data_IF_139782247957
#
_entry.id   IF_139782247957
#
_cell.length_a   1.000
_cell.length_b   1.000
_cell.length_c   1.000
_cell.angle_alpha   90.00
_cell.angle_beta   90.00
_cell.angle_gamma   90.00
#
_symmetry.space_group_name_H-M   'P 1'
#
loop_
_entity.id
_entity.type
_entity.pdbx_description
1 polymer ?
#
# COMPACT_ATOMS: atom_id res chain seq x y z
N UNK A 1 15.31 23.75 5.82
CA UNK A 1 15.21 22.40 4.90
C UNK A 1 14.09 22.40 4.50
N UNK A 2 13.43 22.72 3.81
CA UNK A 2 11.91 23.17 3.04
C UNK A 2 11.72 21.64 2.73
N UNK A 3 9.79 21.48 3.58
CA UNK A 3 9.44 20.38 3.51
C UNK A 3 9.00 20.00 2.43
N UNK A 4 9.18 19.08 1.47
CA UNK A 4 8.73 18.87 -0.49
C UNK A 4 7.76 17.76 -0.05
N UNK A 5 7.07 18.03 0.08
CA UNK A 5 5.34 17.31 -0.31
C UNK A 5 5.59 16.50 -1.28
N UNK A 6 5.62 15.61 -1.41
CA UNK A 6 5.27 14.66 -2.72
C UNK A 6 3.83 14.32 -3.13
N UNK A 7 3.47 14.19 -4.04
CA UNK A 7 2.24 13.56 -4.49
C UNK A 7 2.60 12.74 -4.30
N UNK A 8 1.56 11.46 -3.52
CA UNK A 8 2.04 10.44 -3.65
C UNK A 8 1.03 9.22 -3.94
N UNK A 9 0.82 8.13 -4.21
CA UNK A 9 -0.11 7.26 -4.71
C UNK A 9 -0.09 5.93 -4.10
N UNK A 10 -1.02 4.92 -3.90
CA UNK A 10 -0.80 3.73 -3.67
C UNK A 10 -1.05 2.58 -4.97
N UNK A 11 -0.58 1.63 -4.85
CA UNK A 11 -1.00 0.59 -6.15
C UNK A 11 -1.29 -0.11 -5.78
N UNK A 12 -2.77 -0.83 -5.81
CA UNK A 12 -2.88 -2.06 -5.06
C UNK A 12 -2.61 -3.54 -6.62
N UNK A 13 -2.57 -4.96 -6.24
CA UNK A 13 -2.09 -5.67 -7.04
C UNK A 13 -2.64 -7.06 -6.75
N UNK A 14 -3.12 -7.73 -7.41
CA UNK A 14 -3.22 -8.98 -6.75
C UNK A 14 -2.42 -10.06 -7.77
N UNK A 15 -1.97 -11.47 -7.35
CA UNK A 15 -0.50 -11.98 -7.40
C UNK A 15 -1.36 -13.40 -7.49
N UNK A 16 -0.91 -14.46 -9.27
CA UNK A 16 -1.04 -15.45 -9.41
C UNK A 16 0.27 -16.34 -8.32
N UNK A 17 -0.09 -17.80 -8.73
CA UNK A 17 0.70 -18.77 -7.78
C UNK A 17 2.35 -18.51 -8.43
N UNK A 18 2.30 -18.00 -9.45
CA UNK A 18 3.61 -17.64 -10.26
C UNK A 18 4.50 -16.71 -9.89
N UNK A 19 3.73 -15.70 -9.03
CA UNK A 19 3.79 -14.47 -8.58
C UNK A 19 3.57 -12.88 -9.28
N UNK A 20 3.04 -13.56 -10.94
CA UNK A 20 2.54 -12.41 -11.76
C UNK A 20 1.85 -11.42 -11.19
N UNK A 21 2.12 -10.18 -11.19
CA UNK A 21 1.44 -9.11 -10.67
C UNK A 21 -0.48 -8.52 -11.71
N UNK A 22 -1.35 -7.91 -11.20
CA UNK A 22 -1.95 -7.36 -11.88
C UNK A 22 -2.30 -6.16 -10.90
N UNK A 23 -2.52 -5.02 -11.83
CA UNK A 23 -3.29 -3.58 -10.91
C UNK A 23 -4.39 -3.71 -10.60
N UNK A 24 -5.43 -3.94 -9.54
CA UNK A 24 -6.16 -3.83 -8.90
C UNK A 24 -6.94 -2.29 -8.71
N UNK A 25 -6.21 -1.27 -8.35
CA UNK A 25 -6.29 -0.27 -8.12
C UNK A 25 -5.35 1.15 -7.96
N UNK A 26 -5.71 2.16 -8.17
CA UNK A 26 -4.68 3.22 -7.37
C UNK A 26 -5.99 3.96 -6.58
N UNK A 27 -5.32 4.24 -5.57
CA UNK A 27 -5.94 5.54 -4.56
C UNK A 27 -4.47 6.41 -4.32
N UNK A 28 -4.88 7.82 -3.84
CA UNK A 28 -4.54 8.94 -3.41
C UNK A 28 -4.19 8.80 -2.32
N UNK A 29 -5.42 8.40 -1.33
CA UNK A 29 -5.45 8.75 0.11
C UNK A 29 -5.46 7.46 0.79
N UNK A 30 -4.97 6.88 2.30
CA UNK A 30 -5.00 5.87 3.11
C UNK A 30 -6.49 5.55 3.18
N UNK A 31 -7.08 6.33 3.85
CA UNK A 31 -8.56 5.95 3.26
C UNK A 31 -9.29 5.38 2.44
N UNK A 32 -9.21 5.73 1.45
CA UNK A 32 -9.81 4.90 0.30
C UNK A 32 -8.83 4.12 -0.24
N UNK A 33 -7.65 4.01 0.14
CA UNK A 33 -7.06 2.47 -0.04
C UNK A 33 -7.97 1.39 1.20
N UNK A 34 -7.79 1.87 2.18
CA UNK A 34 -8.53 0.85 3.57
C UNK A 34 -9.43 0.75 2.88
N UNK A 35 -10.90 1.76 2.72
CA UNK A 35 -12.29 1.44 2.50
C UNK A 35 -12.43 0.60 1.23
N UNK A 36 -11.45 0.87 0.09
CA UNK A 36 -12.03 0.26 -0.77
C UNK A 36 -10.17 -0.53 -2.00
N UNK A 37 -9.38 -0.66 -1.29
CA UNK A 37 -8.20 -1.08 -2.04
C UNK A 37 -7.55 -2.57 -1.52
N UNK A 38 -7.50 -2.57 0.01
CA UNK A 38 -7.09 -3.39 0.68
C UNK A 38 -7.90 -5.10 0.50
N UNK A 39 -6.23 -6.15 -0.37
CA UNK A 39 -7.60 -7.33 -0.20
C UNK A 39 -7.55 -8.04 -1.31
N UNK A 40 -8.04 -9.37 -1.58
CA UNK A 40 -8.41 -9.73 -3.03
C UNK A 40 -9.67 -10.00 -3.59
N UNK A 41 -9.85 -9.46 -4.77
CA UNK A 41 -11.18 -8.58 -5.21
C UNK A 41 -11.46 -9.30 -6.26
N UNK A 42 -12.78 -9.78 -6.58
CA UNK A 42 -13.33 -10.38 -7.40
C UNK A 42 -13.23 -9.72 -8.84
N UNK A 43 -12.75 -8.29 -9.09
CA UNK A 43 -12.26 -7.67 -10.49
C UNK A 43 -11.06 -8.32 -10.84
N UNK A 44 -10.20 -9.05 -10.57
CA UNK A 44 -9.29 -9.90 -10.83
C UNK A 44 -9.13 -11.65 -10.53
N UNK A 45 -9.11 -12.23 -11.42
CA UNK A 45 -8.79 -13.73 -11.28
C UNK A 45 -7.55 -13.95 -10.49
N UNK A 46 -6.96 -13.06 -10.55
CA UNK A 46 -5.26 -13.61 -9.51
C UNK A 46 -6.01 -13.98 -7.99
N UNK A 47 -6.02 -14.69 -7.70
CA UNK A 47 -6.46 -14.64 -6.15
C UNK A 47 -4.91 -15.26 -4.97
N UNK A 48 -3.89 -15.52 -5.32
CA UNK A 48 -3.02 -16.11 -4.63
C UNK A 48 -1.89 -15.17 -3.55
N UNK A 49 -2.12 -13.83 -3.54
CA UNK A 49 -1.44 -13.26 -2.63
C UNK A 49 -2.11 -11.65 -3.39
N UNK A 50 -1.53 -10.92 -2.42
CA UNK A 50 -2.17 -9.10 -2.19
C UNK A 50 -0.86 -8.49 -2.26
N UNK A 51 -0.69 -7.58 -2.86
CA UNK A 51 0.54 -6.71 -2.61
C UNK A 51 -0.22 -4.73 -2.53
N UNK A 52 1.02 -4.22 -1.70
CA UNK A 52 0.69 -2.73 -1.96
C UNK A 52 1.71 -1.96 -2.43
N UNK A 53 1.58 -1.15 -3.36
CA UNK A 53 2.98 -0.52 -3.33
C UNK A 53 2.87 1.29 -3.42
N UNK A 54 3.65 2.15 -2.80
CA UNK A 54 3.71 3.55 -2.48
C UNK A 54 5.01 4.20 -3.36
N UNK A 55 3.64 4.64 -3.98
CA UNK A 55 4.95 5.78 -5.49
C UNK A 55 4.60 6.71 -5.08
N UNK A 56 5.74 7.86 -6.07
CA UNK A 56 5.84 9.00 -6.18
C UNK A 56 5.14 9.69 -7.48
N UNK A 57 3.95 10.54 -7.80
CA UNK A 57 4.05 10.71 -9.23
C UNK A 57 4.76 11.20 -9.80
N UNK A 58 4.78 11.32 -11.16
CA UNK A 58 5.35 11.64 -12.23
C UNK A 58 7.42 11.53 -11.90
N UNK A 59 7.52 10.41 -10.77
CA UNK A 59 8.54 9.83 -10.69
C UNK A 59 9.21 8.36 -11.61
N UNK A 60 10.39 8.98 -12.22
CA UNK A 60 10.86 8.02 -13.13
C UNK A 60 11.91 6.59 -12.26
N UNK A 61 11.81 6.99 -10.71
CA UNK A 61 12.58 6.24 -9.58
C UNK A 61 11.56 5.32 -9.63
N UNK A 62 12.48 4.16 -8.52
CA UNK A 62 11.33 2.90 -8.19
C UNK A 62 10.48 3.48 -6.69
N UNK A 63 9.68 2.62 -6.84
CA UNK A 63 8.57 2.87 -6.16
C UNK A 63 9.32 3.21 -4.29
N UNK A 64 8.56 4.00 -3.99
CA UNK A 64 9.20 4.66 -2.33
C UNK A 64 8.66 3.63 -1.37
N UNK A 65 7.84 2.83 -1.72
CA UNK A 65 7.39 1.43 -0.72
C UNK A 65 6.78 0.61 -1.30
N UNK A 66 6.89 -0.77 -1.16
CA UNK A 66 6.29 -2.37 -1.34
C UNK A 66 6.20 -3.17 -0.29
N UNK A 67 5.01 -3.58 -0.53
CA UNK A 67 4.69 -4.63 0.66
C UNK A 67 3.64 -5.59 0.22
N UNK A 68 4.46 -6.70 0.10
CA UNK A 68 3.43 -8.30 0.19
C UNK A 68 2.90 -8.30 1.69
N UNK A 69 2.06 -9.55 1.88
CA UNK A 69 1.59 -10.24 2.47
C UNK A 69 2.58 -10.46 4.08
N UNK A 70 3.85 -10.83 3.77
CA UNK A 70 4.79 -11.40 4.64
C UNK A 70 5.58 -9.76 4.88
N UNK A 71 5.10 -9.06 4.49
CA UNK A 71 6.19 -7.47 4.72
C UNK A 71 4.66 -6.81 5.82
N UNK A 72 3.28 -6.62 5.73
CA UNK A 72 2.57 -6.14 6.51
C UNK A 72 3.02 -5.51 7.92
N UNK A 73 3.75 -6.57 8.40
CA UNK A 73 3.93 -6.18 9.68
C UNK A 73 4.74 -4.92 9.68
N UNK A 74 5.26 -4.42 8.95
CA UNK A 74 6.55 -3.41 8.47
C UNK A 74 6.30 -2.46 8.50
N UNK A 75 4.80 -2.11 8.12
CA UNK A 75 4.29 -0.76 7.29
C UNK A 75 4.68 0.31 8.14
N UNK A 76 4.57 -0.25 9.76
CA UNK A 76 4.80 1.43 10.45
C UNK A 76 5.85 1.95 10.27
N UNK A 77 6.42 1.09 10.31
CA UNK A 77 8.32 1.16 10.51
C UNK A 77 8.71 1.98 9.44
N UNK A 78 8.36 1.48 7.98
CA UNK A 78 8.58 2.00 6.81
C UNK A 78 8.25 3.03 6.20
N UNK A 79 7.05 3.30 7.08
CA UNK A 79 6.34 4.96 6.70
C UNK A 79 6.61 5.59 7.17
N UNK A 80 7.58 5.74 8.68
CA UNK A 80 8.03 6.43 9.59
C UNK A 80 8.77 7.76 8.83
N UNK A 81 9.70 7.71 7.66
CA UNK A 81 9.85 8.97 7.28
C UNK A 81 9.00 9.97 6.75
N UNK A 82 7.66 8.86 6.05
CA UNK A 82 6.51 10.06 5.67
C UNK A 82 5.95 10.66 6.51
N UNK A 83 5.67 10.29 7.72
CA UNK A 83 4.69 10.66 9.16
C UNK A 83 6.19 11.81 9.61
N UNK A 84 7.35 11.76 9.54
CA UNK A 84 7.95 12.73 9.78
C UNK A 84 8.21 14.02 8.68
N UNK A 85 7.60 13.82 7.65
CA UNK A 85 7.48 14.84 6.77
C UNK A 85 6.31 15.53 6.37
N UNK A 86 5.09 15.05 7.65
CA UNK A 86 3.86 15.29 7.26
C UNK A 86 3.15 15.18 6.31
N UNK A 87 3.88 13.87 5.13
CA UNK A 87 2.81 13.56 3.63
C UNK A 87 2.06 12.52 3.95
N UNK A 88 2.10 11.69 5.12
CA UNK A 88 0.99 11.14 5.92
C UNK A 88 1.03 10.84 7.29
N UNK A 89 -0.38 11.19 8.02
CA UNK A 89 -0.25 11.16 8.98
C UNK A 89 -0.14 9.58 10.04
N UNK A 90 0.36 9.83 11.27
CA UNK A 90 0.40 8.77 11.77
C UNK A 90 -1.04 7.52 12.36
N UNK A 91 -2.25 8.51 12.13
CA UNK A 91 -3.26 7.42 12.34
C UNK A 91 -3.90 6.88 11.41
N UNK A 92 -3.22 7.59 10.15
CA UNK A 92 -3.68 7.13 8.91
C UNK A 92 -2.88 5.71 8.57
N UNK A 93 -1.30 5.83 9.09
CA UNK A 93 -0.88 4.62 9.03
C UNK A 93 -0.87 3.58 10.28
N UNK A 94 -1.40 3.67 10.99
CA UNK A 94 -2.04 2.96 12.23
C UNK A 94 -3.10 2.02 11.35
N UNK A 95 -4.12 2.75 11.16
CA UNK A 95 -5.49 2.57 10.25
C UNK A 95 -5.02 1.36 9.41
N UNK A 96 -4.20 1.67 8.27
CA UNK A 96 -3.88 0.64 7.41
C UNK A 96 -2.85 -0.48 8.11
N UNK A 97 -1.68 -0.06 8.55
CA UNK A 97 -1.56 -1.49 9.50
C UNK A 97 -2.34 -2.50 9.91
N UNK A 98 -3.38 -1.68 11.11
CA UNK A 98 -4.46 -2.56 11.03
C UNK A 98 -5.19 -3.39 10.59
N UNK A 99 -5.85 -2.59 9.50
CA UNK A 99 -6.77 -3.37 8.17
C UNK A 99 -6.05 -4.30 7.74
N UNK A 100 -4.61 -4.07 7.21
CA UNK A 100 -4.03 -5.28 6.56
C UNK A 100 -3.50 -6.62 7.82
N UNK A 101 -3.03 -6.26 8.43
CA UNK A 101 -3.25 -7.59 9.29
C UNK A 101 -4.18 -8.32 9.78
N UNK A 102 -5.64 -7.44 9.78
CA UNK A 102 -6.99 -8.42 9.46
C UNK A 102 -7.13 -9.21 8.41
N UNK A 103 -5.98 -8.54 6.99
CA UNK A 103 -6.71 -9.04 5.95
C UNK A 103 -5.97 -10.68 5.88
N UNK A 104 -4.56 -10.89 6.35
CA UNK A 104 -3.92 -11.91 6.64
C UNK A 104 -4.12 -12.86 7.39
N UNK A 105 -5.14 -12.45 8.39
CA UNK A 105 -6.28 -13.32 9.05
C UNK A 105 -7.62 -13.88 8.42
N UNK A 106 -7.87 -13.46 7.48
CA UNK A 106 -8.94 -13.82 6.76
C UNK A 106 -8.44 -14.79 5.54
N UNK A 107 -6.87 -14.83 4.94
CA UNK A 107 -6.41 -15.78 3.86
C UNK A 107 -6.73 -17.13 4.33
#
# INVERSE_FOLDING_TARGET
MGIRFRRIYWVTEQLDDAGRSEVTGIFTSIPDLVERGVGIRPICDKNAGFRITLCALDSPNAPLARFGEAEFGEVETRLAEFIETGEISTEEVATLAATLRECMKKA
#
